data_IF_475211932935
#
_entry.id   IF_475211932935
#
_cell.length_a   1.000
_cell.length_b   1.000
_cell.length_c   1.000
_cell.angle_alpha   90.00
_cell.angle_beta   90.00
_cell.angle_gamma   90.00
#
_symmetry.space_group_name_H-M   'P 1'
#
loop_
_entity.id
_entity.type
_entity.pdbx_description
1 polymer ?
#
# COMPACT_ATOMS: atom_id res chain seq x y z
N UNK A 1 -17.00 40.45 -15.78
CA UNK A 1 -17.62 39.29 -16.32
C UNK A 1 -16.49 39.02 -14.86
N UNK A 2 -16.88 38.31 -13.67
CA UNK A 2 -16.30 38.28 -12.52
C UNK A 2 -15.89 36.39 -13.19
N UNK A 3 -14.46 36.11 -13.02
CA UNK A 3 -14.06 34.54 -12.77
C UNK A 3 -13.95 34.23 -11.58
N UNK A 4 -15.13 33.81 -11.50
CA UNK A 4 -14.71 32.38 -10.27
C UNK A 4 -13.90 31.09 -10.40
N UNK A 5 -12.89 31.33 -10.00
CA UNK A 5 -11.90 30.28 -10.30
C UNK A 5 -12.63 28.92 -9.37
N UNK A 6 -13.54 28.18 -9.75
CA UNK A 6 -13.45 26.95 -8.37
C UNK A 6 -12.52 26.38 -8.16
N UNK A 7 -12.11 26.79 -7.22
CA UNK A 7 -10.62 26.39 -6.43
C UNK A 7 -11.37 24.41 -6.03
N UNK A 8 -10.37 23.97 -7.06
CA UNK A 8 -10.80 22.29 -6.96
C UNK A 8 -10.22 21.74 -5.66
N UNK A 9 -10.25 21.66 -4.47
CA UNK A 9 -9.72 21.54 -3.45
C UNK A 9 -8.88 20.00 -3.72
N UNK A 10 -8.04 20.33 -3.60
CA UNK A 10 -6.94 18.64 -3.58
C UNK A 10 -7.39 18.00 -2.60
N UNK A 11 -8.42 17.61 -2.62
CA UNK A 11 -8.78 16.38 -1.29
C UNK A 11 -7.80 15.51 -1.40
N UNK A 12 -6.80 15.96 -0.44
CA UNK A 12 -5.72 14.84 -0.30
C UNK A 12 -6.56 13.89 1.00
N UNK A 13 -6.49 13.18 0.07
CA UNK A 13 -7.18 11.51 1.10
C UNK A 13 -5.81 11.14 2.34
N UNK A 14 -5.94 11.19 3.16
CA UNK A 14 -5.16 11.16 4.16
C UNK A 14 -4.85 9.81 3.92
N UNK A 15 -3.61 9.19 3.42
CA UNK A 15 -3.13 7.77 3.08
C UNK A 15 -3.35 6.85 4.57
N UNK A 16 -4.01 7.41 5.80
CA UNK A 16 -4.62 6.55 6.71
C UNK A 16 -5.72 6.32 6.59
N UNK A 17 -6.44 6.73 6.05
CA UNK A 17 -8.21 6.88 6.10
C UNK A 17 -8.20 5.48 5.45
N UNK A 18 -7.38 5.54 3.91
CA UNK A 18 -7.75 4.62 2.92
C UNK A 18 -6.76 3.03 3.17
N UNK A 19 -5.89 3.24 3.85
CA UNK A 19 -4.85 1.88 3.62
C UNK A 19 -4.75 1.73 5.52
N UNK A 20 -5.64 1.16 6.22
CA UNK A 20 -5.41 0.14 7.11
C UNK A 20 -3.67 -0.69 6.86
N UNK A 21 -3.12 -0.31 7.84
CA UNK A 21 -1.82 -0.84 7.83
C UNK A 21 -2.07 -2.85 8.03
N UNK A 22 -2.84 -2.96 8.66
CA UNK A 22 -3.61 -4.62 8.99
C UNK A 22 -4.15 -4.94 8.11
N UNK A 23 -4.48 -4.81 7.01
CA UNK A 23 -5.53 -4.91 6.06
C UNK A 23 -4.18 -5.11 4.91
N UNK A 24 -3.50 -4.15 4.79
CA UNK A 24 -2.16 -4.27 3.79
C UNK A 24 -1.58 -5.50 4.53
N UNK A 25 -0.91 -5.71 5.41
CA UNK A 25 0.07 -6.77 5.98
C UNK A 25 -1.26 -8.28 5.62
N UNK A 26 -2.54 -8.40 6.04
CA UNK A 26 -3.12 -9.56 5.55
C UNK A 26 -3.35 -9.86 4.10
N UNK A 27 -3.46 -9.23 3.07
CA UNK A 27 -3.45 -9.04 1.97
C UNK A 27 -2.15 -9.56 1.48
N UNK A 28 -1.10 -8.92 2.00
CA UNK A 28 -0.02 -9.63 1.31
C UNK A 28 0.36 -10.86 1.79
N UNK A 29 0.06 -11.40 2.98
CA UNK A 29 -0.05 -13.04 3.42
C UNK A 29 -0.33 -13.38 2.51
N UNK A 30 -1.86 -13.52 2.16
CA UNK A 30 -2.65 -14.10 0.89
C UNK A 30 -2.41 -14.23 -0.09
N UNK A 31 -1.88 -12.86 -0.63
CA UNK A 31 -1.35 -13.11 -2.09
C UNK A 31 0.26 -14.44 -2.24
N UNK A 32 1.20 -14.05 -1.04
CA UNK A 32 2.12 -15.07 -0.51
C UNK A 32 1.81 -16.49 -0.73
N UNK A 33 1.16 -16.56 -0.32
CA UNK A 33 0.61 -18.29 -0.47
C UNK A 33 -0.80 -18.77 -1.48
N UNK A 34 -1.45 -17.43 -1.89
CA UNK A 34 -2.03 -17.51 -3.54
C UNK A 34 -0.91 -17.85 -4.02
N UNK A 35 0.19 -17.35 -4.17
CA UNK A 35 1.50 -17.30 -5.48
C UNK A 35 1.81 -18.54 -4.87
N UNK A 36 2.11 -19.16 -3.68
CA UNK A 36 3.00 -20.40 -3.16
C UNK A 36 2.06 -21.42 -3.98
N UNK A 37 0.65 -21.71 -4.09
CA UNK A 37 -0.49 -22.50 -4.16
C UNK A 37 -0.22 -22.99 -5.97
N UNK A 38 -0.14 -21.45 -6.50
CA UNK A 38 -0.76 -21.57 -8.06
C UNK A 38 0.98 -21.98 -8.71
N UNK A 39 2.01 -22.11 -8.16
CA UNK A 39 3.46 -21.77 -8.42
C UNK A 39 3.23 -22.95 -9.52
N UNK A 40 2.53 -24.45 -9.31
CA UNK A 40 2.62 -25.63 -10.40
C UNK A 40 2.02 -25.66 -11.48
N UNK A 41 0.42 -25.11 -11.25
CA UNK A 41 -0.47 -24.82 -12.15
C UNK A 41 -0.65 -23.53 -12.90
N UNK A 42 -0.17 -22.51 -12.81
CA UNK A 42 -0.19 -21.46 -13.52
C UNK A 42 1.18 -20.71 -12.85
N UNK A 43 3.12 -20.86 -13.66
CA UNK A 43 3.85 -20.09 -13.28
C UNK A 43 3.83 -18.55 -13.55
N UNK A 44 3.10 -18.29 -14.51
CA UNK A 44 2.88 -16.83 -15.01
C UNK A 44 1.74 -15.80 -13.91
N UNK A 45 0.82 -16.90 -13.40
CA UNK A 45 0.22 -16.05 -12.41
C UNK A 45 0.80 -16.00 -10.96
N UNK A 46 1.62 -17.00 -10.75
CA UNK A 46 2.20 -16.97 -9.21
C UNK A 46 3.42 -15.86 -9.39
N UNK A 47 4.21 -15.61 -10.73
CA UNK A 47 5.37 -14.71 -10.65
C UNK A 47 4.12 -13.01 -10.46
N UNK A 48 3.31 -13.20 -11.26
CA UNK A 48 2.31 -12.24 -11.14
C UNK A 48 1.74 -11.57 -9.87
N UNK A 49 1.44 -12.99 -8.92
CA UNK A 49 1.19 -12.56 -7.55
C UNK A 49 2.24 -12.26 -6.65
N UNK A 50 3.50 -12.81 -7.23
CA UNK A 50 4.58 -12.54 -5.67
C UNK A 50 5.11 -10.80 -6.73
N UNK A 51 5.09 -10.15 -7.53
CA UNK A 51 5.45 -9.14 -7.92
C UNK A 51 4.27 -8.18 -6.82
N UNK A 52 3.07 -8.40 -6.99
CA UNK A 52 2.17 -7.60 -6.28
C UNK A 52 2.36 -7.65 -4.76
N UNK A 53 2.69 -8.83 -4.42
CA UNK A 53 3.09 -9.27 -3.27
C UNK A 53 4.55 -8.15 -2.55
N UNK A 54 5.49 -8.13 -3.59
CA UNK A 54 6.66 -7.27 -3.73
C UNK A 54 6.05 -5.83 -3.31
N UNK A 55 5.52 -5.17 -4.44
CA UNK A 55 4.90 -3.95 -3.94
C UNK A 55 4.45 -3.77 -3.14
N UNK A 56 3.02 -4.34 -1.82
CA UNK A 56 2.69 -4.17 -0.79
C UNK A 56 3.68 -4.29 0.36
N UNK A 57 4.87 -5.09 0.20
CA UNK A 57 6.14 -5.01 1.46
C UNK A 57 6.66 -3.92 1.11
N UNK A 58 7.05 -3.27 0.06
CA UNK A 58 7.07 -1.99 0.07
C UNK A 58 6.62 -1.25 0.90
N UNK A 59 5.77 -1.05 0.73
CA UNK A 59 4.27 -0.33 1.45
C UNK A 59 4.13 -0.13 2.62
N UNK A 60 4.20 -1.54 3.30
CA UNK A 60 4.35 -1.86 4.56
C UNK A 60 5.82 -1.43 5.34
N UNK A 61 6.69 -1.48 4.59
CA UNK A 61 8.06 -1.21 5.01
C UNK A 61 8.34 0.93 4.86
N UNK A 62 7.85 0.92 4.03
CA UNK A 62 7.33 2.65 3.79
C UNK A 62 6.12 3.36 5.49
N UNK A 63 5.67 2.61 5.57
CA UNK A 63 4.46 2.92 6.42
C UNK A 63 5.36 2.76 7.97
N UNK A 64 5.55 1.85 8.17
CA UNK A 64 6.68 1.63 9.01
C UNK A 64 7.65 2.15 9.65
N UNK A 65 8.26 3.28 8.50
CA UNK A 65 9.32 4.06 8.54
C UNK A 65 8.67 5.13 9.26
N UNK A 66 7.48 5.90 7.88
CA UNK A 66 7.25 7.00 8.26
C UNK A 66 6.52 7.13 9.50
N UNK A 67 5.65 6.08 10.47
CA UNK A 67 5.69 5.83 12.03
C UNK A 67 6.56 6.45 12.77
N UNK A 68 7.75 5.32 12.16
CA UNK A 68 9.11 5.80 13.42
C UNK A 68 9.78 7.13 13.16
N UNK A 69 9.60 7.65 12.15
CA UNK A 69 9.75 9.22 12.21
C UNK A 69 9.38 10.41 13.04
N UNK A 70 7.97 10.16 13.43
CA UNK A 70 7.17 11.20 14.21
C UNK A 70 7.30 11.29 15.37
N UNK A 71 8.42 10.34 15.87
CA UNK A 71 8.76 10.03 17.48
C UNK A 71 9.61 10.86 17.78
N UNK A 72 11.44 10.66 16.62
CA UNK A 72 12.02 11.80 16.86
C UNK A 72 11.91 13.60 16.51
N UNK A 73 10.87 13.56 16.68
CA UNK A 73 10.80 15.40 16.53
C UNK A 73 10.56 16.10 17.90
N UNK A 74 10.59 15.08 19.17
CA UNK A 74 9.73 15.54 20.32
C UNK A 74 11.30 15.63 21.08
N UNK A 75 12.11 15.45 21.11
CA UNK A 75 13.61 15.95 22.06
C UNK A 75 14.04 17.12 21.77
#
# INVERSE_FOLDING_TARGET
MNTQFCKVGKIKFSLNEVLNLKDIENNYLKFTEEAYNMLQTDTSLSDFLYHEASKLRKIILNLKNAQSNDVDAAF
#
